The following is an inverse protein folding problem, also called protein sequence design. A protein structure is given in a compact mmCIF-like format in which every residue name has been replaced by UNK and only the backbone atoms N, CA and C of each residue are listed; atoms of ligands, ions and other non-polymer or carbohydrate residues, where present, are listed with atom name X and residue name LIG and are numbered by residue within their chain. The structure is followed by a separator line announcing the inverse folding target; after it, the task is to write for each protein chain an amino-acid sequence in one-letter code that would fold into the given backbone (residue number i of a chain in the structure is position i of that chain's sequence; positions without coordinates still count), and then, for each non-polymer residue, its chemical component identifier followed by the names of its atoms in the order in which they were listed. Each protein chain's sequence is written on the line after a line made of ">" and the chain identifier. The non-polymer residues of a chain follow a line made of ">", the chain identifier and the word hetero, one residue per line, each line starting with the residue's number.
data_IF_196464791068
#
_entry.id   IF_196464791068
#
_cell.length_a   1.000
_cell.length_b   1.000
_cell.length_c   1.000
_cell.angle_alpha   90.00
_cell.angle_beta   90.00
_cell.angle_gamma   90.00
#
_symmetry.space_group_name_H-M   'P 1'
#
loop_
_entity.id
_entity.type
_entity.pdbx_description
1 polymer ?
#
# COMPACT_ATOMS: atom_id res chain seq x y z
N UNK A 1 -3.35 -14.59 9.93
CA UNK A 1 -3.73 -14.50 8.55
C UNK A 1 -2.16 -15.02 7.86
N UNK A 2 -2.55 -16.05 7.01
CA UNK A 2 -1.42 -16.90 6.56
C UNK A 2 -0.66 -15.38 5.30
N UNK A 3 0.75 -15.83 5.47
CA UNK A 3 1.51 -14.78 4.24
C UNK A 3 0.67 -14.88 2.91
N UNK A 4 0.56 -16.12 2.44
CA UNK A 4 0.06 -16.26 1.07
C UNK A 4 -1.26 -16.04 0.33
N UNK A 5 -2.27 -15.84 1.68
CA UNK A 5 -3.26 -15.07 1.41
C UNK A 5 -3.61 -13.94 1.84
N UNK A 6 -2.59 -13.34 2.54
CA UNK A 6 -2.37 -11.69 2.67
C UNK A 6 -2.03 -11.19 1.36
N UNK A 7 -0.71 -11.59 0.77
CA UNK A 7 -0.11 -11.02 -0.35
C UNK A 7 -1.37 -11.10 -1.40
N UNK A 8 -1.76 -12.20 -1.68
CA UNK A 8 -3.46 -12.50 -2.75
C UNK A 8 -4.04 -11.53 -2.72
N UNK A 9 -4.35 -11.10 -1.22
CA UNK A 9 -5.46 -10.16 -1.08
C UNK A 9 -4.86 -8.68 -1.53
N UNK A 10 -3.82 -8.48 -1.34
CA UNK A 10 -2.73 -7.29 -2.15
C UNK A 10 -2.88 -7.09 -3.20
N UNK A 11 -2.35 -8.14 -4.29
CA UNK A 11 -2.28 -8.26 -5.41
C UNK A 11 -3.60 -7.95 -6.31
N UNK A 12 -4.74 -8.38 -5.56
CA UNK A 12 -5.71 -8.20 -6.11
C UNK A 12 -6.57 -6.46 -6.17
N UNK A 13 -5.94 -5.84 -4.81
CA UNK A 13 -6.12 -4.74 -4.49
C UNK A 13 -5.73 -4.14 -5.56
N UNK A 14 -4.47 -4.08 -5.47
CA UNK A 14 -3.64 -3.31 -6.59
C UNK A 14 -4.06 -3.44 -8.30
N UNK A 15 -4.80 -4.49 -8.56
CA UNK A 15 -5.02 -5.23 -9.67
C UNK A 15 -6.79 -4.40 -9.92
N UNK A 16 -7.71 -4.17 -8.72
CA UNK A 16 -8.79 -3.80 -8.99
C UNK A 16 -8.23 -2.32 -8.76
N UNK A 17 -7.19 -1.59 -8.27
CA UNK A 17 -6.87 0.20 -8.44
C UNK A 17 -6.69 0.28 -9.65
N UNK A 18 -6.08 -0.28 -10.58
CA UNK A 18 -5.77 -0.32 -12.09
C UNK A 18 -6.77 -0.16 -12.93
N UNK A 19 -7.83 -1.04 -12.10
CA UNK A 19 -9.08 -1.46 -13.02
C UNK A 19 -10.31 -0.40 -13.07
N UNK A 20 -9.99 0.20 -11.97
CA UNK A 20 -11.39 1.18 -11.51
C UNK A 20 -10.27 2.49 -11.95
N UNK A 21 -9.31 2.62 -12.57
CA UNK A 21 -8.88 3.95 -13.51
C UNK A 21 -7.92 4.73 -12.85
N UNK A 22 -7.21 3.96 -12.40
CA UNK A 22 -5.74 4.84 -11.24
C UNK A 22 -4.93 5.11 -12.20
N UNK A 23 -4.42 5.00 -13.77
CA UNK A 23 -4.13 5.84 -14.46
C UNK A 23 -4.31 6.75 -15.38
N UNK A 24 -5.47 7.07 -15.21
CA UNK A 24 -6.36 7.95 -15.52
C UNK A 24 -6.38 9.17 -14.33
N UNK A 25 -6.87 8.67 -12.95
CA UNK A 25 -6.87 9.47 -12.19
C UNK A 25 -5.52 10.55 -12.40
N UNK A 26 -4.75 9.63 -12.43
CA UNK A 26 -2.81 9.97 -12.29
C UNK A 26 -2.99 11.42 -13.53
N UNK A 27 -3.22 10.70 -14.36
CA UNK A 27 -3.87 11.50 -16.08
C UNK A 27 -4.14 13.13 -15.34
N UNK A 28 -5.70 12.86 -14.63
CA UNK A 28 -6.45 14.14 -14.94
C UNK A 28 -5.69 15.01 -13.43
N UNK A 29 -4.80 14.67 -12.63
CA UNK A 29 -4.03 15.25 -11.57
C UNK A 29 -3.25 16.81 -12.76
N UNK A 30 -2.39 15.50 -13.22
CA UNK A 30 -1.32 16.49 -13.89
C UNK A 30 -2.07 17.13 -15.38
N UNK A 31 -2.97 17.12 -16.12
CA UNK A 31 -3.79 17.89 -16.69
C UNK A 31 -4.49 19.08 -15.90
N UNK A 32 -4.30 19.15 -14.47
CA UNK A 32 -4.80 19.99 -13.33
C UNK A 32 -3.75 20.76 -13.21
N UNK A 33 -2.83 20.50 -13.38
CA UNK A 33 -1.62 21.59 -13.45
C UNK A 33 -1.02 21.22 -12.02
N UNK A 34 -1.19 20.00 -11.73
CA UNK A 34 -0.34 19.77 -10.25
C UNK A 34 0.40 19.32 -10.34
N UNK A 35 1.59 20.25 -9.61
CA UNK A 35 3.08 19.27 -9.70
C UNK A 35 3.70 18.04 -9.21
N UNK A 36 4.66 17.38 -10.08
CA UNK A 36 4.57 15.88 -9.97
C UNK A 36 5.07 15.66 -8.46
N UNK A 37 6.05 16.56 -7.93
CA UNK A 37 6.21 16.34 -6.40
C UNK A 37 5.22 16.67 -5.25
N UNK A 38 3.78 17.31 -5.85
CA UNK A 38 3.01 17.51 -5.60
C UNK A 38 2.22 15.97 -4.52
N UNK A 39 2.12 16.61 -2.44
CA UNK A 39 1.66 15.25 -1.55
C UNK A 39 0.77 14.16 -2.71
N UNK A 40 -0.18 14.18 -3.40
CA UNK A 40 -0.81 13.28 -4.10
C UNK A 40 -0.17 12.24 -4.75
N UNK A 41 1.05 12.72 -5.45
CA UNK A 41 1.78 12.14 -6.11
C UNK A 41 2.57 10.91 -5.16
N UNK A 42 2.87 10.97 -3.98
CA UNK A 42 3.57 10.17 -3.16
C UNK A 42 2.52 9.21 -2.79
N UNK A 43 1.00 8.89 -2.74
CA UNK A 43 0.55 8.12 -2.64
C UNK A 43 0.43 6.72 -3.04
N UNK A 44 0.31 5.50 -2.96
CA UNK A 44 0.84 4.12 -3.00
C UNK A 44 0.38 4.02 -4.54
N UNK A 45 1.42 3.54 -5.91
CA UNK A 45 1.27 3.55 -7.20
C UNK A 45 1.08 4.54 -7.86
N UNK A 46 1.02 5.44 -7.23
CA UNK A 46 1.42 6.89 -8.16
C UNK A 46 2.36 6.94 -9.02
N UNK A 47 3.07 6.89 -8.38
CA UNK A 47 5.08 7.21 -8.88
C UNK A 47 4.95 6.43 -10.08
N UNK A 48 4.60 5.17 -9.87
CA UNK A 48 4.64 4.41 -10.84
C UNK A 48 3.72 4.16 -12.27
N UNK A 49 2.55 5.15 -12.24
CA UNK A 49 1.86 5.64 -12.61
C UNK A 49 2.17 6.75 -13.32
N UNK A 50 2.93 7.42 -12.80
CA UNK A 50 3.65 8.60 -13.31
C UNK A 50 4.83 8.61 -14.12
N UNK A 51 5.58 7.53 -13.42
CA UNK A 51 6.52 7.16 -14.81
C UNK A 51 6.28 6.22 -16.09
N UNK A 52 5.14 5.61 -15.66
CA UNK A 52 4.56 5.03 -16.97
C UNK A 52 4.00 6.20 -18.21
N UNK A 53 3.12 6.87 -17.51
CA UNK A 53 2.88 8.19 -18.24
C UNK A 53 4.18 9.20 -18.83
N UNK A 54 5.27 9.12 -18.14
CA UNK A 54 6.13 10.22 -19.05
C UNK A 54 7.03 8.43 -20.21
N UNK A 55 6.32 7.57 -20.11
CA UNK A 55 7.22 6.48 -21.00
C UNK A 55 8.33 6.01 -20.53
N UNK A 56 8.50 5.85 -19.56
CA UNK A 56 9.52 5.29 -18.40
C UNK A 56 9.40 3.76 -18.37
N UNK A 57 8.36 3.63 -18.22
CA UNK A 57 8.01 2.62 -17.84
C UNK A 57 6.08 1.39 -18.78
N UNK A 58 6.61 0.63 -18.84
CA UNK A 58 4.85 -0.18 -19.52
C UNK A 58 3.90 -0.09 -18.25
N UNK A 59 2.76 -0.20 -18.55
CA UNK A 59 1.65 -0.17 -17.44
C UNK A 59 1.98 -1.28 -16.69
N UNK A 60 2.34 -3.03 -17.71
CA UNK A 60 2.48 -4.34 -16.71
C UNK A 60 3.44 -3.99 -15.55
N UNK A 61 4.88 -2.94 -15.85
CA UNK A 61 5.96 -2.85 -15.04
C UNK A 61 5.58 -1.93 -14.02
N UNK A 62 4.38 -1.03 -14.66
CA UNK A 62 4.19 0.04 -13.15
C UNK A 62 3.45 -1.15 -12.32
N UNK A 63 2.11 -1.95 -12.16
CA UNK A 63 1.58 -2.98 -12.11
C UNK A 63 2.31 -3.82 -11.10
N UNK A 64 2.90 -4.13 -11.14
CA UNK A 64 4.09 -4.89 -10.46
C UNK A 64 4.86 -4.42 -9.92
N UNK A 65 5.48 -3.22 -10.04
CA UNK A 65 6.64 -2.44 -9.13
C UNK A 65 5.14 -1.86 -8.01
N UNK A 66 4.08 -1.53 -8.29
CA UNK A 66 3.16 -1.00 -7.36
C UNK A 66 2.79 -2.20 -6.49
N UNK A 67 2.41 -3.56 -6.87
CA UNK A 67 2.38 -4.44 -6.04
C UNK A 67 3.26 -5.37 -4.97
N UNK A 68 4.57 -4.63 -5.41
CA UNK A 68 5.70 -5.05 -4.81
C UNK A 68 6.00 -4.15 -3.48
N UNK A 69 5.78 -2.41 -3.78
CA UNK A 69 5.90 -1.41 -2.76
C UNK A 69 4.47 -2.12 -1.83
N UNK A 70 3.38 -2.87 -2.22
CA UNK A 70 2.67 -2.80 -1.36
C UNK A 70 2.66 -4.06 -0.59
N UNK A 71 3.40 -4.99 -0.89
CA UNK A 71 3.89 -6.21 -0.09
C UNK A 71 4.63 -5.53 1.05
N UNK A 72 5.85 -4.97 0.57
CA UNK A 72 7.10 -4.22 1.28
C UNK A 72 6.10 -3.65 2.65
N UNK A 73 5.78 -2.92 2.16
CA UNK A 73 4.56 -1.76 2.91
C UNK A 73 3.91 -2.74 4.33
N UNK A 74 3.23 -3.68 3.62
CA UNK A 74 2.32 -4.66 4.38
C UNK A 74 3.26 -5.32 5.56
N UNK A 75 4.50 -5.96 5.33
CA UNK A 75 5.41 -6.56 5.81
C UNK A 75 6.22 -6.01 6.63
N UNK A 76 5.94 -4.27 6.92
CA UNK A 76 6.81 -3.49 7.49
C UNK A 76 5.51 -3.11 9.05
N UNK A 77 4.30 -3.48 8.63
CA UNK A 77 3.48 -3.43 9.38
C UNK A 77 3.31 -4.13 10.13
N UNK A 78 3.25 -5.32 9.78
CA UNK A 78 2.92 -6.66 10.43
C UNK A 78 4.53 -6.70 11.06
N UNK A 79 5.68 -6.62 10.86
CA UNK A 79 7.01 -6.44 11.90
C UNK A 79 6.41 -5.90 13.25
N UNK A 80 6.30 -4.88 12.98
CA UNK A 80 5.75 -3.57 13.69
C UNK A 80 4.99 -3.87 14.78
N UNK A 81 3.60 -4.60 14.11
CA UNK A 81 2.38 -5.50 14.62
C UNK A 81 2.83 -6.70 15.77
N UNK A 82 4.46 -7.40 15.33
CA UNK A 82 4.41 -8.30 16.20
C UNK A 82 5.07 -7.92 17.24
N UNK A 83 6.33 -6.89 17.34
CA UNK A 83 7.39 -6.64 18.05
C UNK A 83 6.04 -5.56 19.41
N UNK A 84 5.11 -4.75 19.13
CA UNK A 84 3.96 -4.24 19.30
C UNK A 84 2.99 -5.87 20.51
N UNK A 85 3.09 -6.86 20.05
CA UNK A 85 2.16 -7.87 20.16
C UNK A 85 3.34 -8.61 21.43
N UNK A 86 4.26 -8.61 21.11
CA UNK A 86 5.69 -8.97 22.25
C UNK A 86 5.41 -8.08 23.86
N UNK A 87 5.56 -7.01 23.07
CA UNK A 87 5.45 -5.59 24.20
C UNK A 87 4.07 -5.77 25.18
N UNK A 88 2.98 -5.97 24.39
CA UNK A 88 2.43 -5.88 25.08
C UNK A 88 1.60 -7.46 26.05
N UNK A 89 2.54 -8.80 25.85
CA UNK A 89 2.66 -9.78 26.31
C UNK A 89 3.09 -9.70 27.33
N UNK A 90 4.07 -8.62 27.85
CA UNK A 90 4.40 -8.39 28.87
C UNK A 90 4.16 -7.08 29.75
N UNK A 91 2.69 -6.84 29.34
CA UNK A 91 2.18 -5.75 29.62
C UNK A 91 0.47 -6.62 29.85
N UNK A 92 0.42 -7.26 30.64
CA UNK A 92 -1.05 -7.92 30.47
C UNK A 92 -1.86 -7.23 31.01
N UNK A 93 -2.12 -6.27 31.39
CA UNK A 93 -2.96 -5.16 31.86
C UNK A 93 -3.66 -4.64 30.72
N UNK A 94 -2.88 -4.44 29.55
CA UNK A 94 -3.25 -3.52 28.41
C UNK A 94 -3.32 -4.81 26.96
N UNK A 95 -3.09 -5.61 27.43
CA UNK A 95 -2.68 -6.65 25.85
C UNK A 95 -3.84 -6.86 25.03
N UNK A 96 -5.05 -6.96 25.65
CA UNK A 96 -5.83 -7.57 24.81
C UNK A 96 -6.29 -5.92 24.23
N UNK A 97 -6.78 -5.39 24.75
CA UNK A 97 -6.61 -3.72 24.13
C UNK A 97 -6.05 -3.38 23.07
N UNK A 98 -4.63 -3.47 22.92
CA UNK A 98 -3.55 -3.72 22.53
C UNK A 98 -3.81 -3.92 20.76
N UNK A 99 -3.81 -5.09 21.21
CA UNK A 99 -3.92 -6.14 20.06
C UNK A 99 -5.58 -5.75 19.41
N UNK A 100 -6.31 -5.90 19.84
CA UNK A 100 -7.41 -5.05 19.07
C UNK A 100 -7.38 -3.78 18.30
N UNK A 101 -6.40 -2.88 19.16
CA UNK A 101 -6.47 -2.05 18.42
C UNK A 101 -5.62 -1.81 17.05
N UNK A 102 -4.42 -2.69 17.10
CA UNK A 102 -3.30 -2.83 16.17
C UNK A 102 -4.31 -3.56 15.48
N UNK A 103 -5.20 -4.35 15.18
CA UNK A 103 -5.52 -5.32 14.13
C UNK A 103 -6.38 -3.88 13.68
N UNK A 104 -7.17 -3.33 14.14
CA UNK A 104 -8.24 -2.35 13.49
C UNK A 104 -6.92 -1.73 12.53
N UNK A 105 -6.32 -1.27 13.09
CA UNK A 105 -4.87 -0.14 12.32
C UNK A 105 -4.82 -0.89 10.54
N UNK A 106 -4.73 -2.40 10.98
CA UNK A 106 -4.23 -3.52 9.74
C UNK A 106 -5.35 -3.45 9.00
N UNK A 107 -6.71 -3.13 8.93
CA UNK A 107 -7.98 -3.10 8.65
C UNK A 107 -8.15 -2.20 7.77
#
# INVERSE_FOLDING_TARGET
>A
LERAVLVRRIEDRVDRMFARGLVGEVRGLLEKGIPEDAPPFRALGYRHVLAHLRGGLGLDEAVALTKADTRQYAKRQMTWFRKMAEVAWFAPDDGPGLEQHLRNQLQ
#
